data_IF_801838585159
#
_entry.id   IF_801838585159
#
_cell.length_a   1.000
_cell.length_b   1.000
_cell.length_c   1.000
_cell.angle_alpha   90.00
_cell.angle_beta   90.00
_cell.angle_gamma   90.00
#
_symmetry.space_group_name_H-M   'P 1'
#
loop_
_entity.id
_entity.type
_entity.pdbx_description
1 polymer ?
#
# COMPACT_ATOMS: atom_id res chain seq x y z
N UNK A 1 4.47 -11.95 -3.94
CA UNK A 1 5.13 -10.25 -3.54
C UNK A 1 5.01 -9.45 -3.24
N UNK A 2 5.99 -9.10 -2.58
CA UNK A 2 5.84 -7.00 -2.36
C UNK A 2 7.05 -6.12 -2.44
N UNK A 3 6.80 -5.14 -2.73
CA UNK A 3 8.02 -3.92 -3.28
C UNK A 3 8.00 -3.39 -2.03
N UNK A 4 8.85 -2.01 -1.44
CA UNK A 4 8.88 -0.51 -1.70
C UNK A 4 9.64 -0.13 -3.06
N UNK A 5 8.64 0.86 -3.28
CA UNK A 5 8.91 1.30 -4.21
C UNK A 5 8.82 3.42 -4.52
N UNK A 6 8.86 4.24 -5.11
CA UNK A 6 8.43 5.56 -4.25
C UNK A 6 9.03 5.95 -2.97
N UNK A 7 10.56 6.94 -2.78
CA UNK A 7 10.75 7.00 -1.57
C UNK A 7 11.12 8.80 -1.65
N UNK A 8 11.23 9.49 -0.54
CA UNK A 8 11.69 10.38 -0.19
C UNK A 8 12.53 10.01 0.83
N UNK A 9 13.06 11.59 1.17
CA UNK A 9 13.75 11.59 2.82
C UNK A 9 12.81 11.36 4.05
N UNK A 10 11.70 11.62 4.06
CA UNK A 10 10.87 11.29 5.20
C UNK A 10 9.96 9.66 4.72
N UNK A 11 9.43 9.69 3.30
CA UNK A 11 8.63 8.34 3.03
C UNK A 11 8.76 7.65 2.46
N UNK A 12 8.20 6.55 2.75
CA UNK A 12 8.22 5.33 1.05
C UNK A 12 7.01 4.44 1.34
N UNK A 13 6.65 4.43 -0.30
CA UNK A 13 5.77 3.95 -0.52
C UNK A 13 5.78 1.75 -0.52
N UNK A 14 4.73 1.12 0.24
CA UNK A 14 4.14 -0.24 0.10
C UNK A 14 3.64 -0.34 -0.99
N UNK A 15 4.46 -1.24 -1.85
CA UNK A 15 3.41 -1.51 -3.44
C UNK A 15 4.03 -2.89 -3.75
N UNK A 16 3.36 -3.00 -4.76
CA UNK A 16 3.16 -4.67 -5.43
C UNK A 16 2.75 -5.98 -4.60
N UNK A 17 1.72 -5.38 -3.60
CA UNK A 17 1.01 -6.51 -2.87
C UNK A 17 0.48 -7.29 -3.83
N UNK A 18 0.66 -8.82 -3.59
CA UNK A 18 -0.70 -9.25 -4.18
C UNK A 18 -0.95 -10.86 -3.89
N UNK A 19 -2.03 -11.31 -3.54
CA UNK A 19 -2.40 -12.54 -2.62
C UNK A 19 -3.26 -13.18 -3.98
N UNK A 20 -2.72 -14.89 -4.69
CA UNK A 20 -3.21 -15.88 -5.25
C UNK A 20 -4.71 -15.55 -4.81
N UNK A 21 -5.91 -15.65 -5.28
CA UNK A 21 -7.38 -16.25 -4.96
C UNK A 21 -7.71 -17.49 -4.44
N UNK A 22 -6.89 -18.33 -4.51
CA UNK A 22 -7.14 -19.57 -3.34
C UNK A 22 -6.37 -19.31 -2.17
N UNK A 23 -5.77 -18.08 -1.99
CA UNK A 23 -4.81 -17.75 -0.64
C UNK A 23 -5.85 -16.53 0.49
N UNK A 24 -6.96 -15.56 -0.75
CA UNK A 24 -7.77 -15.00 -0.07
C UNK A 24 -8.06 -14.61 1.21
N UNK A 25 -8.92 -14.61 2.11
CA UNK A 25 -9.22 -14.33 3.51
C UNK A 25 -8.63 -14.81 4.11
N UNK A 26 -7.00 -15.34 4.27
CA UNK A 26 -6.16 -15.96 5.17
C UNK A 26 -5.11 -14.95 6.15
N UNK A 27 -5.54 -13.53 5.81
CA UNK A 27 -4.95 -12.15 6.15
C UNK A 27 -3.15 -12.23 5.56
N UNK A 28 -2.83 -13.05 4.47
CA UNK A 28 -1.46 -12.96 4.13
C UNK A 28 -0.96 -11.28 3.63
N UNK A 29 -2.03 -10.81 2.52
CA UNK A 29 -1.74 -9.27 2.45
C UNK A 29 -1.78 -7.98 3.40
N UNK A 30 -2.41 -8.32 4.39
CA UNK A 30 -2.06 -7.52 5.90
C UNK A 30 -0.73 -7.72 6.62
N UNK A 31 -0.51 -8.93 6.48
CA UNK A 31 0.89 -9.49 6.95
C UNK A 31 1.78 -8.84 6.56
N UNK A 32 1.96 -9.26 5.32
CA UNK A 32 3.21 -8.71 4.06
C UNK A 32 3.10 -7.43 4.12
N UNK A 33 1.77 -5.93 3.84
CA UNK A 33 2.17 -4.85 4.18
C UNK A 33 2.64 -4.55 5.61
N UNK A 34 2.17 -5.11 6.62
CA UNK A 34 2.92 -4.70 8.04
C UNK A 34 4.10 -4.90 7.78
N UNK A 35 4.82 -5.95 7.61
CA UNK A 35 6.02 -6.15 8.26
C UNK A 35 7.14 -5.25 7.05
N UNK A 36 6.59 -5.21 5.63
CA UNK A 36 7.30 -3.98 4.96
C UNK A 36 7.27 -2.67 6.02
N UNK A 37 5.87 -2.36 6.27
CA UNK A 37 5.55 -1.05 7.25
C UNK A 37 6.67 -0.95 8.40
N UNK A 38 6.75 -1.56 9.23
CA UNK A 38 7.91 -2.04 9.66
C UNK A 38 9.39 -1.70 9.40
N UNK A 39 9.45 -2.41 8.52
CA UNK A 39 11.01 -2.40 7.57
C UNK A 39 11.38 -0.92 7.44
N UNK A 40 10.22 -0.23 6.58
CA UNK A 40 10.34 1.59 6.34
C UNK A 40 10.36 2.35 7.76
N UNK A 41 9.48 2.19 8.53
CA UNK A 41 9.80 2.77 9.95
C UNK A 41 10.82 2.89 11.48
N UNK A 42 11.28 1.51 10.91
CA UNK A 42 12.61 0.75 11.28
C UNK A 42 13.81 1.60 10.54
N UNK A 43 14.01 2.54 9.37
CA UNK A 43 14.20 3.20 8.56
C UNK A 43 14.55 4.69 8.89
N UNK A 44 13.77 5.14 9.77
CA UNK A 44 13.20 6.75 10.41
C UNK A 44 12.38 7.06 9.09
N UNK A 45 11.58 6.42 8.35
CA UNK A 45 10.64 6.82 7.59
C UNK A 45 9.05 6.69 7.68
N UNK A 46 8.05 7.36 7.15
CA UNK A 46 6.90 7.02 7.25
C UNK A 46 6.66 6.32 6.38
N UNK A 47 5.66 5.25 6.50
CA UNK A 47 5.21 4.35 5.24
C UNK A 47 3.64 4.60 4.43
N UNK A 48 3.93 4.90 3.72
CA UNK A 48 2.45 5.36 2.53
C UNK A 48 2.37 4.47 1.62
N UNK A 49 1.21 4.65 1.52
CA UNK A 49 0.69 4.07 -0.04
C UNK A 49 -0.42 4.68 -1.07
N UNK A 50 -0.25 3.67 -1.82
CA UNK A 50 -1.47 4.32 -2.96
C UNK A 50 -2.41 3.03 -2.93
N UNK A 51 -3.70 3.28 -3.51
CA UNK A 51 -4.60 1.76 -3.36
C UNK A 51 -6.22 2.92 -4.63
N UNK A 52 -6.77 1.92 -5.20
CA UNK A 52 -7.69 2.20 -5.29
C UNK A 52 -8.82 2.34 -4.22
N UNK A 53 -9.36 3.56 -4.30
CA UNK A 53 -10.57 3.76 -3.30
C UNK A 53 -11.57 2.98 -3.33
N UNK A 54 -12.11 2.36 -4.70
CA UNK A 54 -13.23 1.08 -4.65
C UNK A 54 -12.57 -0.20 -4.14
N UNK A 55 -11.58 -0.32 -4.25
CA UNK A 55 -11.07 -1.88 -3.64
C UNK A 55 -11.32 -2.08 -2.62
N UNK A 56 -12.59 -1.99 -2.08
CA UNK A 56 -12.91 -2.40 -0.51
C UNK A 56 -11.71 -3.66 0.00
N UNK A 57 -11.96 -4.33 -0.37
CA UNK A 57 -10.72 -5.47 0.30
C UNK A 57 -9.63 -4.62 0.83
N UNK A 58 -8.78 -4.45 -0.27
CA UNK A 58 -7.67 -3.71 -0.09
C UNK A 58 -7.60 -3.06 0.76
N UNK A 59 -8.58 -2.22 1.11
CA UNK A 59 -8.67 -1.21 1.95
C UNK A 59 -9.11 -1.35 3.53
N UNK A 60 -9.86 -1.85 3.29
CA UNK A 60 -10.06 -2.74 5.02
C UNK A 60 -8.82 -3.23 5.37
N UNK A 61 -8.04 -4.08 4.63
CA UNK A 61 -6.71 -4.46 4.87
C UNK A 61 -5.63 -3.66 5.29
N UNK A 62 -5.64 -2.55 4.73
CA UNK A 62 -4.71 -1.77 5.21
C UNK A 62 -4.97 -0.45 6.21
N UNK A 63 -6.52 -0.44 6.46
CA UNK A 63 -7.03 0.27 7.70
C UNK A 63 -7.07 -0.43 9.08
N UNK A 64 -6.64 -2.44 8.94
CA UNK A 64 -6.42 -2.89 9.78
C UNK A 64 -5.27 -3.20 10.34
N UNK A 65 -4.16 -2.55 9.63
CA UNK A 65 -2.66 -2.56 9.37
C UNK A 65 -2.33 -1.20 10.60
N UNK A 66 -3.63 -0.50 10.69
CA UNK A 66 -3.29 1.04 10.75
C UNK A 66 -2.85 2.10 9.78
N UNK A 67 -2.86 2.20 8.83
CA UNK A 67 -2.98 3.44 7.58
C UNK A 67 -4.37 4.04 7.72
N UNK A 68 -3.90 5.24 7.57
CA UNK A 68 -5.18 6.33 7.88
C UNK A 68 -4.99 7.32 6.34
N UNK A 69 -6.24 7.46 6.16
CA UNK A 69 -6.57 7.82 4.71
C UNK A 69 -5.88 9.56 4.95
N UNK A 70 -5.04 9.73 4.12
CA UNK A 70 -4.43 11.17 3.98
C UNK A 70 -4.46 12.38 2.75
N UNK A 71 -5.44 11.36 2.04
CA UNK A 71 -5.45 12.25 0.52
C UNK A 71 -6.34 11.27 -0.45
N UNK A 72 -6.44 12.15 -1.69
CA UNK A 72 -7.13 11.31 -2.75
C UNK A 72 -6.10 11.81 -4.05
N UNK A 73 -5.68 10.78 -4.60
CA UNK A 73 -5.27 11.50 -6.05
C UNK A 73 -6.34 10.98 -7.64
N UNK A 74 -5.94 12.08 -8.27
CA UNK A 74 -7.11 11.72 -9.56
C UNK A 74 -5.92 11.00 -10.64
N UNK A 75 -6.07 10.02 -11.52
CA UNK A 75 -5.70 10.18 -12.45
C UNK A 75 -5.94 10.90 -14.08
N UNK A 76 -4.88 11.50 -14.59
CA UNK A 76 -5.16 12.21 -15.21
C UNK A 76 -4.40 11.61 -16.85
N UNK A 77 -4.97 11.65 -17.99
CA UNK A 77 -3.80 11.00 -18.94
C UNK A 77 -4.32 12.26 -19.94
N UNK A 78 -3.06 12.71 -20.27
CA UNK A 78 -2.66 13.69 -21.44
C UNK A 78 -2.91 12.90 -23.06
N UNK A 79 -3.60 13.10 -23.87
CA UNK A 79 -4.18 12.42 -25.30
C UNK A 79 -3.77 13.67 -26.70
N UNK A 80 -3.16 13.33 -27.29
CA UNK A 80 -2.62 14.02 -28.12
C UNK A 80 -3.07 13.59 -29.44
N UNK A 81 -3.82 14.34 -30.56
CA UNK A 81 -4.78 13.74 -31.63
C UNK A 81 -3.73 13.23 -32.09
#
# INVERSE_FOLDING_TARGET
MGRSAKETDVNKSVEGIYTLPEFRNQGYAAAMVSEISKIIINQGKTAVLLTDINNAASNKSYKNVGFKDVGRLSEVEFYKD
#
